data_IF_148785961096
#
_entry.id   IF_148785961096
#
_cell.length_a   1.000
_cell.length_b   1.000
_cell.length_c   1.000
_cell.angle_alpha   90.00
_cell.angle_beta   90.00
_cell.angle_gamma   90.00
#
_symmetry.space_group_name_H-M   'P 1'
#
loop_
_entity.id
_entity.type
_entity.pdbx_description
1 polymer ?
#
# COMPACT_ATOMS: atom_id res chain seq x y z
N UNK A 1 10.65 -5.11 -7.29
CA UNK A 1 11.67 -5.18 -5.38
C UNK A 1 10.57 -4.18 -4.74
N UNK A 2 10.43 -2.97 -4.97
CA UNK A 2 9.77 -2.32 -3.87
C UNK A 2 8.14 -2.72 -3.62
N UNK A 3 7.38 -2.89 -4.49
CA UNK A 3 5.82 -3.72 -4.41
C UNK A 3 5.98 -4.53 -3.52
N UNK A 4 6.70 -5.64 -4.46
CA UNK A 4 7.18 -6.62 -3.23
C UNK A 4 7.17 -6.83 -1.89
N UNK A 5 8.41 -5.85 -1.64
CA UNK A 5 8.88 -5.73 -0.11
C UNK A 5 7.46 -4.71 0.31
N UNK A 6 6.47 -3.83 0.21
CA UNK A 6 5.32 -3.32 0.37
C UNK A 6 4.55 -4.52 0.63
N UNK A 7 4.37 -5.23 -0.44
CA UNK A 7 3.31 -6.88 0.29
C UNK A 7 3.86 -7.55 0.96
N UNK A 8 5.02 -7.80 1.21
CA UNK A 8 5.78 -8.89 1.88
C UNK A 8 6.18 -8.42 3.45
N UNK A 9 6.32 -7.19 3.58
CA UNK A 9 6.67 -6.54 5.08
C UNK A 9 5.56 -6.23 5.71
N UNK A 10 4.95 -6.95 6.48
CA UNK A 10 3.44 -6.55 7.24
C UNK A 10 3.67 -4.93 8.04
N UNK A 11 5.36 -4.43 8.56
CA UNK A 11 5.58 -3.45 9.08
C UNK A 11 5.17 -1.97 8.45
N UNK A 12 5.14 -2.46 7.32
CA UNK A 12 4.52 -1.05 6.02
C UNK A 12 3.08 -1.38 5.81
N UNK A 13 2.11 -2.03 6.43
CA UNK A 13 0.34 -1.59 6.40
C UNK A 13 0.11 -1.44 5.26
N UNK A 14 0.99 -2.06 4.39
CA UNK A 14 0.66 -1.73 2.64
C UNK A 14 -0.75 -1.80 2.33
N UNK A 15 -1.85 -2.14 1.13
CA UNK A 15 -2.85 -2.14 1.28
C UNK A 15 -2.86 -3.65 0.42
N UNK A 16 -3.48 -4.38 0.73
CA UNK A 16 -3.31 -5.95 -0.50
C UNK A 16 -4.49 -5.33 -1.77
N UNK A 17 -3.92 -6.41 -2.80
CA UNK A 17 -4.41 -5.89 -4.01
C UNK A 17 -5.64 -6.66 -4.23
N UNK A 18 -6.97 -6.32 -4.76
CA UNK A 18 -8.07 -7.36 -5.41
C UNK A 18 -7.60 -7.64 -6.83
N UNK A 19 -8.03 -9.05 -7.13
CA UNK A 19 -7.60 -9.44 -8.35
C UNK A 19 -8.75 -9.57 -9.37
N UNK A 20 -8.76 -8.68 -10.14
CA UNK A 20 -9.51 -8.65 -11.41
C UNK A 20 -9.12 -9.39 -12.70
N UNK A 21 -9.44 -10.31 -12.82
CA UNK A 21 -9.14 -11.09 -14.61
C UNK A 21 -7.29 -11.32 -13.36
N UNK A 22 -6.42 -11.21 -14.67
CA UNK A 22 -4.86 -10.84 -14.56
C UNK A 22 -4.04 -9.86 -13.92
N UNK A 23 -4.88 -8.55 -13.43
CA UNK A 23 -4.53 -7.42 -12.92
C UNK A 23 -4.57 -7.16 -11.83
N UNK A 24 -3.90 -6.77 -11.08
CA UNK A 24 -4.16 -6.09 -9.56
C UNK A 24 -4.59 -5.03 -9.82
N UNK A 25 -5.11 -4.32 -8.49
CA UNK A 25 -6.54 -3.38 -7.99
C UNK A 25 -6.38 -3.10 -6.89
N UNK A 26 -6.00 -1.59 -6.40
CA UNK A 26 -6.39 -1.18 -5.26
C UNK A 26 -7.11 -0.30 -5.21
N UNK A 27 -8.00 -0.48 -3.96
CA UNK A 27 -8.90 0.25 -3.79
C UNK A 27 -8.15 1.83 -3.59
N UNK A 28 -8.27 2.84 -4.47
CA UNK A 28 -7.58 4.17 -3.53
C UNK A 28 -8.17 4.68 -2.45
N UNK A 29 -8.99 4.81 -1.99
CA UNK A 29 -9.06 5.33 -0.41
C UNK A 29 -7.85 4.52 0.27
N UNK A 30 -7.90 3.47 0.18
CA UNK A 30 -6.91 2.69 0.93
C UNK A 30 -5.32 2.96 0.36
N UNK A 31 -5.09 3.39 -0.64
CA UNK A 31 -3.70 3.52 -1.01
C UNK A 31 -4.02 5.36 -0.42
N UNK A 32 -4.36 6.09 -0.49
CA UNK A 32 -4.48 7.30 -0.74
C UNK A 32 -4.26 7.52 1.44
N UNK A 33 -5.05 6.27 2.08
CA UNK A 33 -5.03 6.65 3.64
C UNK A 33 -3.05 6.14 4.05
N UNK A 34 -2.76 5.30 3.21
CA UNK A 34 -1.58 4.62 3.56
C UNK A 34 -0.36 6.01 2.98
N UNK A 35 -0.31 6.51 2.49
CA UNK A 35 0.22 7.60 1.45
C UNK A 35 0.27 8.68 2.78
N UNK A 36 -1.19 9.29 3.01
CA UNK A 36 -1.18 10.38 4.32
C UNK A 36 -0.58 9.38 4.97
N UNK A 37 -0.37 8.21 6.21
CA UNK A 37 0.09 7.67 6.87
C UNK A 37 1.66 7.74 6.72
N UNK A 38 2.14 7.58 5.93
CA UNK A 38 3.40 7.82 5.91
C UNK A 38 4.41 9.23 5.39
N UNK A 39 3.61 10.33 5.28
CA UNK A 39 3.90 11.28 5.02
C UNK A 39 3.60 12.56 6.23
N UNK A 40 2.84 11.82 7.69
CA UNK A 40 2.62 12.03 8.45
C UNK A 40 3.49 11.44 9.74
N UNK A 41 4.39 10.19 9.50
CA UNK A 41 5.30 9.65 10.02
C UNK A 41 6.35 10.32 9.70
N UNK A 42 6.85 10.73 8.60
CA UNK A 42 8.31 11.55 7.96
C UNK A 42 8.21 13.26 8.41
N UNK A 43 7.40 13.51 9.12
CA UNK A 43 7.21 14.91 9.98
C UNK A 43 8.42 14.25 11.50
N UNK A 44 9.26 13.99 11.57
CA UNK A 44 9.99 13.35 12.66
C UNK A 44 11.41 14.08 12.75
#
# INVERSE_FOLDING_TARGET
MTLWRWLNEPAMGFPRPTYIARRRYWRETDVIAWLEAQAAGTAG
#
